data_IF_825183592257
#
_entry.id   IF_825183592257
#
_cell.length_a   1.000
_cell.length_b   1.000
_cell.length_c   1.000
_cell.angle_alpha   90.00
_cell.angle_beta   90.00
_cell.angle_gamma   90.00
#
_symmetry.space_group_name_H-M   'P 1'
#
loop_
_entity.id
_entity.type
_entity.pdbx_description
1 polymer ?
#
# COMPACT_ATOMS: atom_id res chain seq x y z
N UNK A 1 -7.04 -4.87 17.33
CA UNK A 1 -6.46 -3.79 16.71
C UNK A 1 -5.42 -2.68 18.17
N UNK A 2 -6.39 -2.14 18.69
CA UNK A 2 -5.93 -1.29 19.99
C UNK A 2 -5.07 -2.26 20.89
N UNK A 3 -5.74 -3.32 21.27
CA UNK A 3 -5.24 -4.54 22.06
C UNK A 3 -3.80 -4.74 21.26
N UNK A 4 -4.08 -5.40 20.30
CA UNK A 4 -2.92 -6.16 19.65
C UNK A 4 -1.53 -5.48 19.67
N UNK A 5 -1.76 -3.88 19.15
CA UNK A 5 -0.65 -3.00 19.08
C UNK A 5 0.18 -2.16 20.36
N UNK A 6 -0.65 -2.77 21.37
CA UNK A 6 -0.47 -2.32 23.29
C UNK A 6 0.52 -3.56 23.08
N UNK A 7 -0.16 -4.75 22.91
CA UNK A 7 0.49 -5.88 23.33
C UNK A 7 1.55 -5.77 22.41
N UNK A 8 1.83 -5.64 20.80
CA UNK A 8 3.35 -5.83 20.68
C UNK A 8 4.10 -4.91 20.81
N UNK A 9 4.44 -4.35 21.70
CA UNK A 9 4.77 -3.12 22.03
C UNK A 9 4.70 -1.55 21.56
N UNK A 10 3.72 -1.05 21.17
CA UNK A 10 3.54 0.08 20.30
C UNK A 10 2.89 1.27 21.25
N UNK A 11 3.46 2.50 21.71
CA UNK A 11 3.23 4.16 22.49
C UNK A 11 1.68 4.33 21.87
N UNK A 12 0.63 3.39 22.54
CA UNK A 12 -0.56 3.90 22.28
C UNK A 12 -1.57 4.21 23.53
N UNK A 13 -1.95 5.16 23.87
CA UNK A 13 -3.08 5.35 24.43
C UNK A 13 -4.25 5.54 23.80
N UNK A 14 -5.51 5.88 25.32
CA UNK A 14 -7.00 5.60 24.36
C UNK A 14 -7.46 7.25 23.97
N UNK A 15 -6.51 8.21 24.43
CA UNK A 15 -6.38 9.33 23.48
C UNK A 15 -5.79 9.37 22.18
N UNK A 16 -5.30 8.50 21.92
CA UNK A 16 -5.19 8.19 20.11
C UNK A 16 -6.24 7.44 19.36
N UNK A 17 -6.91 6.97 20.43
CA UNK A 17 -7.80 6.20 19.44
C UNK A 17 -9.36 6.82 19.48
N UNK A 18 -9.15 7.50 17.99
CA UNK A 18 -10.54 7.79 17.75
C UNK A 18 -11.54 7.71 17.09
N UNK A 19 -12.46 7.51 17.64
CA UNK A 19 -14.22 7.13 16.89
C UNK A 19 -14.97 7.76 16.44
N UNK A 20 -15.43 7.50 15.65
CA UNK A 20 -16.61 8.76 15.03
C UNK A 20 -16.20 9.74 15.33
N UNK A 21 -15.16 10.21 14.69
CA UNK A 21 -14.17 11.42 14.37
C UNK A 21 -14.71 12.59 13.48
N UNK A 22 -15.35 13.56 13.58
CA UNK A 22 -15.21 14.41 12.71
C UNK A 22 -13.68 14.60 11.65
N UNK A 23 -14.23 15.44 10.77
CA UNK A 23 -12.96 15.94 9.69
C UNK A 23 -11.78 16.20 10.38
N UNK A 24 -12.38 17.58 11.47
CA UNK A 24 -11.01 18.48 12.01
C UNK A 24 -10.36 17.54 13.22
N UNK A 25 -10.79 16.94 14.01
CA UNK A 25 -10.74 15.80 15.08
C UNK A 25 -9.60 14.76 13.81
N UNK A 26 -9.97 14.30 13.22
CA UNK A 26 -9.13 13.73 11.61
C UNK A 26 -7.90 14.01 11.64
N UNK A 27 -8.08 15.47 11.03
CA UNK A 27 -6.69 16.16 10.76
C UNK A 27 -5.96 16.83 11.75
N UNK A 28 -6.26 16.97 12.82
CA UNK A 28 -5.60 17.64 14.02
C UNK A 28 -4.97 16.40 14.88
N UNK A 29 -5.31 14.94 15.12
CA UNK A 29 -4.77 14.11 14.99
C UNK A 29 -4.07 13.26 14.10
N UNK A 30 -3.86 12.89 13.03
CA UNK A 30 -3.18 12.99 11.97
C UNK A 30 -1.58 13.86 12.63
N UNK A 31 -1.82 15.44 12.32
CA UNK A 31 -0.93 16.39 12.63
C UNK A 31 -0.02 16.19 14.02
N UNK A 32 -0.61 15.59 14.72
CA UNK A 32 -0.03 15.24 16.03
C UNK A 32 0.51 13.95 15.87
N UNK A 33 0.14 12.88 15.37
CA UNK A 33 0.72 11.53 15.34
C UNK A 33 2.04 12.01 14.67
N UNK A 34 1.98 12.96 13.81
CA UNK A 34 3.02 12.99 12.52
C UNK A 34 4.32 13.56 13.59
N UNK A 35 3.99 14.83 14.25
CA UNK A 35 5.03 15.33 15.66
C UNK A 35 5.17 14.54 16.62
N UNK A 36 4.59 13.50 16.95
CA UNK A 36 4.52 12.35 17.78
C UNK A 36 5.66 11.34 17.57
N UNK A 37 5.60 10.89 15.99
CA UNK A 37 5.97 10.16 15.29
C UNK A 37 7.78 10.37 14.62
N UNK A 38 8.16 11.24 15.10
CA UNK A 38 9.42 12.16 14.04
C UNK A 38 10.72 11.39 14.55
N UNK A 39 10.60 10.79 15.98
CA UNK A 39 11.81 9.75 16.67
C UNK A 39 11.41 8.55 16.66
N UNK A 40 10.62 8.06 15.94
CA UNK A 40 10.10 6.66 16.34
C UNK A 40 10.52 6.06 15.24
N UNK A 41 10.75 4.44 15.45
CA UNK A 41 11.11 3.37 14.22
C UNK A 41 10.17 3.12 13.70
N UNK A 42 9.15 3.22 13.92
CA UNK A 42 7.64 2.62 13.40
C UNK A 42 6.77 3.45 14.00
N UNK A 43 5.74 4.41 12.67
CA UNK A 43 4.37 4.59 13.23
C UNK A 43 3.32 4.11 12.44
N UNK A 44 2.43 3.77 12.71
CA UNK A 44 1.17 2.84 12.46
C UNK A 44 0.04 3.93 12.31
N UNK A 45 -0.79 3.69 11.49
CA UNK A 45 -2.16 4.77 11.39
C UNK A 45 -3.12 3.44 10.53
N UNK A 46 -4.23 3.26 11.26
CA UNK A 46 -4.84 2.16 11.18
C UNK A 46 -6.41 3.11 10.95
N UNK A 47 -7.37 2.88 9.71
CA UNK A 47 -8.40 3.10 9.55
C UNK A 47 -9.46 2.29 9.39
N UNK A 48 -10.57 2.76 9.76
CA UNK A 48 -11.83 1.69 9.30
C UNK A 48 -12.74 2.38 9.39
N UNK A 49 -13.45 2.41 8.15
CA UNK A 49 -14.51 3.28 7.96
C UNK A 49 -15.01 3.26 6.52
N UNK A 50 -15.85 4.03 5.61
CA UNK A 50 -15.75 4.32 4.37
C UNK A 50 -14.86 4.86 3.47
N UNK A 51 -14.30 4.87 2.74
CA UNK A 51 -13.34 5.41 1.18
C UNK A 51 -14.04 5.55 -0.03
N UNK A 52 -13.48 6.71 -0.46
CA UNK A 52 -13.61 6.94 -2.06
C UNK A 52 -12.46 7.06 -3.04
N UNK A 53 -12.63 6.78 -4.28
CA UNK A 53 -11.91 7.30 -4.99
C UNK A 53 -12.53 8.30 -6.00
N UNK A 54 -11.80 9.56 -5.92
CA UNK A 54 -12.02 10.73 -7.07
C UNK A 54 -10.59 11.08 -7.92
N UNK A 55 -10.54 11.17 -9.32
CA UNK A 55 -9.77 11.68 -9.70
C UNK A 55 -8.23 11.31 -9.18
N UNK A 56 -7.76 9.84 -9.05
CA UNK A 56 -6.92 9.39 -8.64
C UNK A 56 -6.41 9.44 -6.93
N UNK A 57 -6.89 10.13 -6.54
CA UNK A 57 -7.05 10.28 -4.86
C UNK A 57 -7.97 9.59 -4.14
N UNK A 58 -8.10 9.53 -3.08
CA UNK A 58 -8.29 8.43 -2.03
C UNK A 58 -9.00 9.19 -0.60
N UNK A 59 -10.06 9.14 -0.67
CA UNK A 59 -10.89 10.14 0.55
C UNK A 59 -10.96 9.24 1.65
N UNK A 60 -10.75 9.30 2.71
CA UNK A 60 -11.38 8.80 4.14
C UNK A 60 -12.65 9.85 4.61
N UNK A 61 -13.84 8.44 4.84
CA UNK A 61 -14.77 10.19 5.63
C UNK A 61 -14.97 9.99 6.93
N UNK A 62 -15.04 11.34 7.26
CA UNK A 62 -15.13 11.38 8.69
C UNK A 62 -16.43 10.50 9.29
N UNK A 63 -17.03 10.73 10.43
CA UNK A 63 -18.34 10.40 10.80
C UNK A 63 -19.26 11.19 10.75
N UNK A 64 -20.54 10.77 10.31
CA UNK A 64 -21.14 11.60 9.55
C UNK A 64 -21.85 12.18 8.23
N UNK A 65 -20.77 12.19 7.51
CA UNK A 65 -20.16 12.97 6.45
C UNK A 65 -21.01 12.13 5.02
N UNK A 66 -21.38 12.94 4.21
CA UNK A 66 -22.01 12.60 3.34
C UNK A 66 -21.16 13.29 2.14
N UNK A 67 -21.13 12.56 0.64
CA UNK A 67 -20.58 13.50 -0.30
C UNK A 67 -21.03 12.90 -1.28
N UNK A 68 -21.96 13.92 -2.63
CA UNK A 68 -22.50 14.01 -3.81
C UNK A 68 -22.83 14.68 -4.56
N UNK A 69 -21.48 15.56 -4.56
CA UNK A 69 -20.98 16.10 -5.72
C UNK A 69 -19.45 16.55 -5.43
N UNK A 70 -18.59 16.87 -6.73
CA UNK A 70 -17.43 17.08 -6.52
C UNK A 70 -16.92 17.65 -5.49
N UNK A 71 -17.56 18.80 -5.46
CA UNK A 71 -17.71 20.13 -3.94
C UNK A 71 -17.52 19.60 -2.98
N UNK A 72 -17.86 18.45 -2.33
CA UNK A 72 -18.32 17.75 -1.01
C UNK A 72 -16.92 17.03 -0.39
N UNK A 73 -16.12 16.93 -1.96
CA UNK A 73 -14.68 16.73 -1.24
C UNK A 73 -13.69 17.33 -0.27
N UNK A 74 -14.02 18.48 -0.02
CA UNK A 74 -13.39 19.98 0.94
C UNK A 74 -14.04 18.95 2.28
N UNK A 75 -14.80 18.31 2.55
CA UNK A 75 -15.54 18.03 3.78
C UNK A 75 -14.35 16.46 4.13
N UNK A 76 -13.93 15.66 2.89
CA UNK A 76 -13.36 14.39 3.63
C UNK A 76 -12.02 14.99 3.94
N UNK A 77 -11.19 13.48 4.08
CA UNK A 77 -9.95 13.57 4.40
C UNK A 77 -9.38 12.74 2.96
N UNK A 78 -8.14 13.23 3.16
CA UNK A 78 -7.10 12.73 2.00
C UNK A 78 -6.54 11.75 2.52
N UNK A 79 -6.11 10.26 2.11
CA UNK A 79 -5.43 9.20 2.31
C UNK A 79 -3.90 9.52 2.45
N UNK A 80 -3.64 10.70 1.72
CA UNK A 80 -2.30 11.33 1.62
C UNK A 80 -1.56 12.24 2.61
N UNK A 81 -2.69 12.89 3.95
CA UNK A 81 -2.33 13.00 5.53
C UNK A 81 -2.11 11.92 6.02
N UNK A 82 -3.01 10.63 5.99
CA UNK A 82 -2.24 9.57 6.70
C UNK A 82 -0.99 8.82 6.37
N UNK A 83 -0.53 8.79 5.30
CA UNK A 83 0.95 8.50 4.42
C UNK A 83 1.95 9.89 4.85
N UNK A 84 1.69 11.18 4.79
CA UNK A 84 2.49 12.23 5.25
C UNK A 84 2.76 12.29 7.07
N UNK A 85 1.51 11.76 7.40
CA UNK A 85 2.38 11.31 8.86
C UNK A 85 2.77 10.55 9.46
N UNK A 86 2.53 8.71 9.38
CA UNK A 86 3.12 7.65 8.88
C UNK A 86 4.40 7.89 8.77
N UNK A 87 4.67 8.36 7.87
CA UNK A 87 6.32 8.69 6.77
C UNK A 87 7.04 9.72 7.87
N UNK A 88 6.63 10.66 9.03
CA UNK A 88 7.35 10.75 9.87
C UNK A 88 8.58 10.17 10.83
N UNK A 89 8.06 9.05 10.94
CA UNK A 89 8.70 8.15 11.20
C UNK A 89 9.77 7.69 10.54
N UNK A 90 10.75 6.73 10.72
CA UNK A 90 11.69 5.95 9.80
C UNK A 90 11.01 4.42 8.91
N UNK A 91 9.86 4.55 9.74
CA UNK A 91 8.90 3.39 8.99
C UNK A 91 7.52 3.73 8.70
N UNK A 92 7.05 3.65 8.17
CA UNK A 92 5.67 4.42 7.81
C UNK A 92 4.60 3.26 7.67
N UNK A 93 3.50 2.86 8.33
CA UNK A 93 2.68 2.04 7.93
C UNK A 93 1.34 1.99 7.91
N UNK A 94 0.45 2.02 6.84
CA UNK A 94 -0.92 2.46 6.55
C UNK A 94 -1.57 1.62 6.69
N UNK A 95 -2.11 1.46 7.25
CA UNK A 95 -3.61 0.19 7.11
C UNK A 95 -5.15 0.71 7.13
N UNK A 96 -5.80 0.00 5.75
CA UNK A 96 -6.92 1.00 5.55
C UNK A 96 -7.95 -0.21 5.23
N UNK A 97 -8.83 -0.24 6.49
CA UNK A 97 -9.85 -1.11 6.55
C UNK A 97 -11.09 -0.62 6.38
N UNK A 98 -11.35 -0.31 4.89
CA UNK A 98 -12.92 0.44 4.31
C UNK A 98 -13.26 0.14 3.24
N UNK A 99 -14.60 0.18 3.34
CA UNK A 99 -15.69 -0.44 2.57
C UNK A 99 -16.11 0.85 1.60
N UNK A 100 -16.14 0.26 -0.10
CA UNK A 100 -15.70 0.95 -1.17
C UNK A 100 -17.01 0.99 -2.32
N UNK A 101 -17.84 1.82 -1.41
CA UNK A 101 -18.61 2.40 -2.26
C UNK A 101 -18.90 3.91 -2.62
N UNK A 102 -18.48 4.11 -4.07
CA UNK A 102 -18.20 5.92 -4.64
C UNK A 102 -19.47 6.26 -4.81
N UNK A 103 -20.53 6.96 -3.74
CA UNK A 103 -21.69 7.80 -4.50
C UNK A 103 -21.60 8.64 -5.73
N UNK A 104 -19.94 9.24 -5.81
CA UNK A 104 -19.92 9.87 -7.10
C UNK A 104 -19.97 9.13 -8.59
N UNK A 105 -19.86 8.23 -8.79
CA UNK A 105 -19.28 7.18 -10.20
C UNK A 105 -21.14 7.59 -10.56
N UNK A 106 -22.03 7.30 -10.06
CA UNK A 106 -23.19 8.32 -11.16
C UNK A 106 -23.25 9.86 -11.20
N UNK A 107 -22.48 10.43 -10.41
CA UNK A 107 -22.39 11.91 -10.93
C UNK A 107 -21.58 12.18 -12.33
N UNK A 108 -20.60 11.22 -12.25
CA UNK A 108 -19.66 11.67 -13.18
C UNK A 108 -19.74 10.50 -14.61
N UNK A 109 -20.71 9.94 -14.31
CA UNK A 109 -21.32 8.80 -15.58
C UNK A 109 -22.37 9.76 -16.21
N UNK A 110 -22.95 10.96 -15.96
CA UNK A 110 -24.05 11.55 -16.52
C UNK A 110 -23.27 12.76 -17.74
N UNK A 111 -21.87 12.25 -17.93
CA UNK A 111 -21.44 12.88 -19.04
C UNK A 111 -21.58 14.38 -19.17
N UNK A 112 -21.65 15.16 -18.12
CA UNK A 112 -21.33 16.96 -18.14
C UNK A 112 -20.46 17.20 -17.56
N UNK A 113 -19.23 16.34 -17.09
CA UNK A 113 -17.87 16.67 -16.50
C UNK A 113 -16.56 15.84 -17.19
N UNK A 114 -16.54 16.85 -18.63
CA UNK A 114 -15.19 16.26 -19.31
C UNK A 114 -14.13 17.10 -18.39
N UNK A 115 -13.17 15.79 -18.24
CA UNK A 115 -11.96 15.99 -17.20
C UNK A 115 -11.82 15.53 -15.44
N UNK A 116 -12.83 14.88 -15.44
CA UNK A 116 -13.32 14.07 -14.00
C UNK A 116 -13.24 12.86 -14.02
N UNK A 117 -12.97 12.21 -13.14
CA UNK A 117 -13.74 10.49 -12.90
C UNK A 117 -13.37 10.29 -11.04
N UNK A 118 -14.66 9.09 -11.24
CA UNK A 118 -14.62 8.61 -10.39
C UNK A 118 -14.46 6.81 -10.48
N UNK A 119 -13.75 5.89 -10.29
CA UNK A 119 -13.86 4.78 -10.03
C UNK A 119 -14.97 4.82 -8.57
N UNK A 120 -15.36 2.67 -8.91
CA UNK A 120 -15.57 2.38 -7.73
C UNK A 120 -14.87 1.75 -6.43
N UNK A 121 -14.84 1.96 -5.55
CA UNK A 121 -14.17 2.17 -4.40
C UNK A 121 -12.41 3.04 -3.89
N UNK A 122 -11.74 2.85 -3.40
CA UNK A 122 -10.50 3.08 -3.52
C UNK A 122 -9.58 2.77 -4.42
N UNK A 123 -8.67 3.74 -4.90
CA UNK A 123 -7.53 3.11 -5.87
C UNK A 123 -6.50 2.64 -5.20
N UNK A 124 -5.74 2.21 -5.55
CA UNK A 124 -4.37 1.19 -5.54
C UNK A 124 -3.62 2.62 -5.56
N UNK A 125 -2.54 3.12 -4.17
CA UNK A 125 -1.64 3.95 -4.25
C UNK A 125 -0.38 3.63 -3.76
N UNK A 126 0.56 3.94 -5.51
CA UNK A 126 2.13 3.38 -4.72
C UNK A 126 2.48 4.37 -3.69
N UNK A 127 2.81 3.94 -2.66
CA UNK A 127 3.76 4.80 -1.77
C UNK A 127 5.22 5.33 -2.72
N UNK A 128 4.92 6.98 -3.01
CA UNK A 128 6.19 7.90 -3.52
C UNK A 128 6.77 7.90 -2.42
N UNK A 129 6.82 8.06 -1.23
CA UNK A 129 7.32 8.75 -0.21
C UNK A 129 8.18 6.37 0.15
N UNK A 130 9.71 7.28 0.75
CA UNK A 130 10.37 5.95 1.01
C UNK A 130 10.23 5.41 2.50
N UNK A 131 10.59 3.96 2.47
CA UNK A 131 10.08 3.61 3.68
C UNK A 131 8.89 3.42 4.56
N UNK A 132 7.22 3.53 3.47
CA UNK A 132 6.55 3.63 3.47
C UNK A 132 5.64 1.90 2.89
N UNK A 133 4.48 1.59 3.78
CA UNK A 133 3.81 0.56 3.58
C UNK A 133 2.39 0.85 3.66
N UNK A 134 1.64 0.70 3.09
CA UNK A 134 0.10 1.07 2.60
C UNK A 134 -1.00 -0.74 2.94
N UNK A 135 -1.08 -1.31 3.38
CA UNK A 135 -2.17 -2.16 3.20
C UNK A 135 -3.80 -1.89 3.19
N UNK A 136 -4.31 -2.71 2.49
CA UNK A 136 -5.59 -2.22 2.20
C UNK A 136 -6.73 -3.87 2.13
N UNK A 137 -7.64 -3.42 3.01
CA UNK A 137 -8.42 -4.74 3.46
C UNK A 137 -9.01 -5.04 2.01
N UNK A 138 -9.48 -4.63 0.74
CA UNK A 138 -9.67 -5.35 0.31
C UNK A 138 -9.16 -4.56 -1.99
N UNK A 139 -9.16 -4.84 -3.41
CA UNK A 139 -8.39 -4.36 -4.08
C UNK A 139 -9.31 -3.20 -5.00
N UNK A 140 -8.67 -2.49 -5.43
CA UNK A 140 -9.47 -1.70 -6.21
C UNK A 140 -10.86 -2.21 -6.83
N UNK A 141 -11.81 -1.43 -6.80
CA UNK A 141 -12.81 -1.59 -7.39
C UNK A 141 -14.20 -2.31 -6.71
N UNK A 142 -13.54 -3.35 -5.55
CA UNK A 142 -14.26 -4.47 -4.74
C UNK A 142 -14.45 -3.84 -3.12
N UNK A 143 -15.08 -4.91 -2.81
CA UNK A 143 -15.84 -3.97 -1.59
C UNK A 143 -15.64 -5.00 -0.64
N UNK A 144 -15.60 -3.97 1.25
CA UNK A 144 -14.77 -4.78 2.22
C UNK A 144 -16.14 -4.90 2.53
N UNK A 145 -16.42 -6.68 3.86
CA UNK A 145 -17.18 -6.37 4.56
C UNK A 145 -16.76 -6.14 5.81
N UNK A 146 -17.81 -6.17 6.52
CA UNK A 146 -17.67 -5.73 8.24
C UNK A 146 -17.85 -7.10 9.18
N UNK A 147 -17.93 -7.69 8.43
CA UNK A 147 -18.08 -8.82 9.31
C UNK A 147 -19.28 -9.31 9.82
N UNK A 148 -19.28 -10.63 10.66
CA UNK A 148 -20.86 -10.72 11.65
C UNK A 148 -20.21 -10.65 12.79
N UNK A 149 -19.43 -10.29 13.15
CA UNK A 149 -19.04 -9.84 14.92
C UNK A 149 -18.31 -8.34 15.08
N UNK A 150 -18.02 -8.43 16.31
CA UNK A 150 -16.94 -7.08 16.45
C UNK A 150 -15.71 -6.21 15.59
N UNK A 151 -15.69 -7.28 14.80
CA UNK A 151 -13.88 -6.83 13.66
C UNK A 151 -14.68 -7.50 12.31
N UNK A 152 -14.09 -6.44 11.46
CA UNK A 152 -14.10 -7.13 9.68
C UNK A 152 -13.03 -7.80 9.42
N UNK A 153 -13.23 -8.84 8.65
CA UNK A 153 -12.12 -9.96 8.31
C UNK A 153 -10.87 -9.52 8.15
N UNK A 154 -10.83 -8.51 7.98
CA UNK A 154 -9.37 -7.84 7.76
C UNK A 154 -8.96 -7.33 8.97
N UNK A 155 -9.36 -6.73 9.71
CA UNK A 155 -9.34 -6.20 11.14
C UNK A 155 -8.71 -7.48 12.06
N UNK A 156 -9.52 -8.57 11.99
CA UNK A 156 -9.35 -10.20 12.94
C UNK A 156 -8.00 -10.63 12.68
N UNK A 157 -7.61 -11.01 10.65
CA UNK A 157 -6.34 -11.22 10.05
C UNK A 157 -5.07 -10.18 11.20
N UNK A 158 -5.62 -9.18 10.59
CA UNK A 158 -4.55 -8.59 11.11
C UNK A 158 -3.76 -8.30 12.68
N UNK A 159 -5.47 -8.64 13.40
CA UNK A 159 -4.95 -8.58 14.90
C UNK A 159 -4.30 -10.14 15.43
N UNK A 160 -4.32 -11.29 14.64
CA UNK A 160 -3.63 -12.23 14.55
C UNK A 160 -2.33 -12.56 14.38
N UNK A 161 -2.12 -12.06 12.66
CA UNK A 161 -0.81 -12.22 12.29
C UNK A 161 0.28 -10.77 12.64
N UNK A 162 -0.39 -9.52 12.86
CA UNK A 162 0.61 -8.45 13.59
C UNK A 162 1.58 -8.96 14.75
N UNK A 163 1.19 -10.40 15.52
CA UNK A 163 2.12 -10.53 16.69
C UNK A 163 2.99 -11.67 16.32
N UNK A 164 3.27 -11.82 14.96
CA UNK A 164 3.44 -12.76 14.26
C UNK A 164 5.43 -12.10 14.15
N UNK A 165 6.66 -12.67 14.57
CA UNK A 165 8.04 -11.84 14.36
C UNK A 165 8.66 -11.98 12.96
N UNK A 166 7.62 -11.43 12.19
CA UNK A 166 8.24 -11.47 10.57
C UNK A 166 7.66 -10.09 9.93
N UNK A 167 8.42 -10.14 8.89
CA UNK A 167 9.06 -8.96 8.11
C UNK A 167 7.05 -8.37 7.55
N UNK A 168 6.72 -7.30 7.83
CA UNK A 168 5.34 -6.79 7.61
C UNK A 168 4.92 -7.08 6.25
N UNK A 169 5.52 -6.83 5.25
CA UNK A 169 4.82 -7.57 3.95
C UNK A 169 5.15 -8.98 4.08
N UNK A 170 5.38 -9.50 4.40
CA UNK A 170 5.07 -11.24 4.88
C UNK A 170 4.00 -11.63 5.37
N UNK A 171 3.76 -10.48 6.79
CA UNK A 171 2.36 -10.87 7.71
C UNK A 171 1.24 -10.17 6.51
N UNK A 172 1.33 -8.97 5.89
CA UNK A 172 0.51 -8.33 5.14
C UNK A 172 -0.11 -9.59 4.08
N UNK A 173 0.98 -10.47 3.29
CA UNK A 173 0.59 -11.71 2.62
C UNK A 173 0.30 -12.68 3.49
N UNK A 174 0.48 -12.95 4.48
CA UNK A 174 -0.35 -14.04 5.42
C UNK A 174 -2.14 -13.35 5.30
N UNK A 175 -1.62 -12.13 5.61
CA UNK A 175 -3.72 -11.64 6.16
C UNK A 175 -4.24 -12.25 4.84
N UNK A 176 -3.84 -11.49 4.04
CA UNK A 176 -4.09 -11.78 2.37
C UNK A 176 -4.82 -12.86 1.95
N UNK A 177 -4.01 -13.77 2.71
CA UNK A 177 -4.19 -15.09 2.41
C UNK A 177 -5.02 -15.95 3.14
N UNK A 178 -5.37 -15.43 4.51
CA UNK A 178 -6.23 -16.03 5.31
C UNK A 178 -7.73 -15.24 4.94
N UNK A 179 -7.44 -14.21 4.68
CA UNK A 179 -9.17 -13.18 4.12
C UNK A 179 -9.36 -13.74 2.73
N UNK A 180 -9.34 -14.19 1.81
CA UNK A 180 -9.11 -14.51 0.44
C UNK A 180 -9.77 -15.42 0.23
N UNK A 181 -9.35 -16.84 1.41
CA UNK A 181 -9.78 -18.02 1.51
C UNK A 181 -11.03 -18.04 2.10
N UNK A 182 -11.44 -17.31 3.09
CA UNK A 182 -12.57 -17.29 3.71
C UNK A 182 -13.90 -16.40 3.22
N UNK A 183 -13.62 -15.03 2.57
CA UNK A 183 -14.18 -14.10 1.92
C UNK A 183 -14.14 -13.91 0.89
N UNK A 184 -14.93 -13.06 0.15
CA UNK A 184 -15.09 -12.41 -1.01
C UNK A 184 -14.55 -11.20 -1.26
N UNK A 185 -13.04 -10.91 -0.88
CA UNK A 185 -12.14 -10.16 -0.21
C UNK A 185 -10.79 -10.04 -0.58
N UNK A 186 -10.10 -9.73 -1.45
CA UNK A 186 -8.48 -9.43 -1.85
C UNK A 186 -7.54 -8.19 -1.45
N UNK A 187 -7.48 -8.63 0.01
CA UNK A 187 -6.57 -7.85 0.40
C UNK A 187 -5.55 -7.41 -0.16
N UNK A 188 -5.02 -6.05 -0.44
CA UNK A 188 -3.26 -6.29 -1.28
C UNK A 188 -2.89 -4.83 -0.36
N UNK A 189 -1.03 -4.32 -0.81
CA UNK A 189 -0.45 -4.26 0.16
C UNK A 189 0.57 -3.44 -0.99
N UNK A 190 0.92 -2.35 -0.64
CA UNK A 190 1.84 -1.50 -1.74
C UNK A 190 2.71 -1.40 -0.69
N UNK A 191 4.12 -1.81 -1.02
CA UNK A 191 5.79 -1.47 -0.47
C UNK A 191 6.48 -0.37 -0.78
N UNK A 192 7.70 0.53 -0.12
CA UNK A 192 8.45 1.01 -0.84
C UNK A 192 9.17 1.36 0.23
N UNK A 193 9.89 -0.14 1.09
CA UNK A 193 10.89 -0.57 1.80
C UNK A 193 11.66 -1.06 1.08
N UNK A 194 13.13 -0.82 1.29
CA UNK A 194 13.93 -1.19 1.52
C UNK A 194 14.78 -2.18 2.28
N UNK A 195 14.10 -2.40 3.47
CA UNK A 195 15.14 -3.48 4.33
C UNK A 195 13.64 -3.62 5.08
N UNK A 196 13.22 -4.88 5.89
CA UNK A 196 12.47 -5.56 6.37
C UNK A 196 12.19 -4.70 8.02
N UNK A 197 10.78 -4.96 7.92
CA UNK A 197 10.45 -3.74 8.62
C UNK A 197 9.31 -5.03 9.96
N UNK A 198 9.80 -5.33 10.90
CA UNK A 198 9.00 -6.03 11.90
C UNK A 198 8.72 -5.08 13.30
N UNK A 199 7.47 -5.69 13.49
CA UNK A 199 6.43 -4.84 14.76
C UNK A 199 6.91 -5.60 16.54
N UNK A 200 7.42 -6.83 16.32
CA UNK A 200 7.80 -7.23 17.59
C UNK A 200 9.14 -7.79 17.58
N UNK A 201 9.96 -6.72 17.31
CA UNK A 201 11.31 -6.54 17.51
C UNK A 201 12.11 -7.28 15.98
N UNK A 202 13.06 -8.04 16.31
CA UNK A 202 14.14 -8.82 15.07
C UNK A 202 13.00 -9.35 14.66
N UNK A 203 13.22 -9.52 13.14
CA UNK A 203 12.36 -10.39 12.69
C UNK A 203 13.16 -11.70 12.55
N UNK A 204 12.57 -12.70 13.03
CA UNK A 204 12.73 -13.84 13.01
C UNK A 204 13.52 -14.57 11.83
N UNK A 205 14.67 -14.58 11.67
CA UNK A 205 15.40 -15.58 11.04
C UNK A 205 14.63 -16.33 10.26
N UNK A 206 14.25 -16.29 8.65
CA UNK A 206 13.49 -16.85 7.78
C UNK A 206 13.90 -18.42 7.73
N UNK A 207 13.75 -19.40 8.55
CA UNK A 207 14.47 -20.59 8.21
C UNK A 207 13.61 -20.86 6.58
N UNK A 208 13.06 -19.98 5.57
CA UNK A 208 12.72 -20.57 4.32
C UNK A 208 13.76 -19.98 3.35
N UNK A 209 14.37 -21.07 2.87
CA UNK A 209 15.53 -21.46 1.91
C UNK A 209 14.94 -20.56 0.59
N UNK A 210 13.46 -20.38 0.33
CA UNK A 210 13.02 -19.53 -0.57
C UNK A 210 12.75 -18.05 -0.53
N UNK A 211 13.38 -17.41 1.16
CA UNK A 211 13.20 -16.02 0.87
C UNK A 211 13.71 -15.33 0.83
N UNK A 212 15.27 -15.89 0.96
CA UNK A 212 17.12 -15.31 0.35
C UNK A 212 16.63 -15.04 -1.79
N UNK A 213 15.75 -16.45 -2.26
CA UNK A 213 16.39 -16.50 -3.26
C UNK A 213 14.86 -15.30 -3.95
N UNK A 214 13.56 -14.89 -3.10
CA UNK A 214 12.70 -14.23 -3.39
C UNK A 214 13.20 -12.64 -3.45
N UNK A 215 14.30 -12.62 -2.34
CA UNK A 215 14.22 -11.30 -2.19
C UNK A 215 15.88 -10.93 -3.22
N UNK A 216 16.76 -11.74 -3.24
CA UNK A 216 17.57 -12.15 -4.56
C UNK A 216 16.59 -11.51 -5.86
N UNK A 217 15.53 -12.01 -6.04
CA UNK A 217 14.86 -11.68 -7.63
C UNK A 217 14.13 -10.52 -7.24
N UNK A 218 13.79 -9.97 -6.40
CA UNK A 218 13.35 -8.94 -6.23
C UNK A 218 14.22 -7.69 -6.29
N UNK A 219 15.63 -8.37 -5.73
CA UNK A 219 16.24 -7.09 -5.91
C UNK A 219 16.70 -6.66 -7.78
N UNK A 220 16.67 -8.07 -8.67
CA UNK A 220 16.89 -8.00 -9.42
C UNK A 220 15.99 -6.85 -10.42
N UNK A 221 14.93 -7.58 -10.04
CA UNK A 221 13.57 -6.66 -10.75
C UNK A 221 13.71 -5.28 -10.66
N UNK A 222 14.09 -5.24 -9.26
CA UNK A 222 14.46 -3.14 -8.82
C UNK A 222 15.19 -2.69 -9.76
N UNK A 223 16.83 -3.51 -9.62
CA UNK A 223 17.70 -3.18 -10.93
C UNK A 223 17.69 -3.02 -11.95
N UNK A 224 16.87 -3.86 -12.87
CA UNK A 224 16.06 -4.03 -13.90
C UNK A 224 15.39 -2.38 -13.91
N UNK A 225 14.53 -1.77 -13.27
CA UNK A 225 13.19 -1.36 -13.45
C UNK A 225 14.17 0.08 -13.08
N UNK A 226 15.13 0.25 -12.46
CA UNK A 226 15.94 1.58 -12.11
C UNK A 226 16.62 1.46 -13.38
N UNK A 227 17.69 0.69 -14.23
CA UNK A 227 18.09 0.86 -15.52
C UNK A 227 17.22 0.97 -16.50
N UNK A 228 16.04 0.37 -16.50
CA UNK A 228 14.82 1.09 -17.94
C UNK A 228 14.66 2.20 -17.78
N UNK A 229 15.07 2.43 -16.09
CA UNK A 229 14.24 4.23 -16.28
C UNK A 229 15.60 5.16 -16.60
N UNK A 230 16.66 4.30 -16.32
CA UNK A 230 17.95 5.50 -16.98
C UNK A 230 18.31 5.32 -18.40
N UNK A 231 18.43 3.83 -19.11
CA UNK A 231 17.84 3.91 -20.14
C UNK A 231 17.07 5.13 -20.84
N UNK A 232 15.32 4.88 -20.00
CA UNK A 232 14.90 6.22 -20.94
C UNK A 232 14.76 8.04 -20.41
N UNK A 233 16.02 7.81 -19.98
CA UNK A 233 16.88 9.31 -19.45
C UNK A 233 17.59 9.65 -20.42
N UNK A 234 18.88 8.25 -20.90
CA UNK A 234 19.23 8.46 -21.45
C UNK A 234 18.69 8.78 -22.75
N UNK A 235 18.40 7.96 -23.57
CA UNK A 235 17.36 8.29 -24.76
C UNK A 235 16.97 9.35 -24.97
N UNK A 236 16.61 10.33 -23.84
CA UNK A 236 15.84 11.53 -24.12
C UNK A 236 16.97 12.72 -24.20
N UNK A 237 17.73 12.30 -23.89
CA UNK A 237 19.49 13.22 -24.07
C UNK A 237 20.18 13.25 -25.28
N UNK A 238 19.91 11.91 -26.50
CA UNK A 238 20.13 11.51 -27.54
C UNK A 238 19.78 11.93 -28.60
N UNK A 239 20.24 12.49 -30.24
CA UNK A 239 19.04 12.85 -30.98
C UNK A 239 18.97 10.72 -31.40
N UNK A 240 18.26 10.58 -32.67
CA UNK A 240 17.97 9.53 -32.93
C UNK A 240 19.46 8.80 -33.80
N UNK A 241 19.78 9.88 -34.13
CA UNK A 241 21.51 9.94 -35.11
C UNK A 241 22.55 8.76 -34.46
N UNK A 242 22.65 9.66 -33.21
CA UNK A 242 23.60 9.82 -32.20
C UNK A 242 23.33 8.16 -31.22
N UNK A 243 22.03 7.73 -31.35
CA UNK A 243 21.52 6.54 -30.77
C UNK A 243 21.78 5.23 -31.64
N UNK A 244 21.77 5.92 -32.65
CA UNK A 244 22.19 4.45 -33.82
C UNK A 244 23.79 4.82 -33.86
N UNK A 245 24.28 5.08 -34.21
CA UNK A 245 25.64 5.21 -33.56
C UNK A 245 26.24 4.60 -32.89
N UNK A 246 26.03 4.98 -31.86
CA UNK A 246 26.22 4.13 -30.33
C UNK A 246 26.27 2.49 -30.57
N UNK A 247 24.66 2.13 -30.90
CA UNK A 247 24.11 0.55 -31.16
C UNK A 247 25.11 0.03 -32.33
N UNK A 248 25.15 0.26 -33.26
CA UNK A 248 26.25 -0.22 -34.11
C UNK A 248 27.07 -0.25 -33.23
N UNK A 249 28.14 0.72 -32.50
CA UNK A 249 29.14 0.39 -31.79
C UNK A 249 29.19 -0.92 -30.78
N UNK A 250 28.16 -1.21 -30.14
CA UNK A 250 28.03 -1.86 -29.04
C UNK A 250 27.30 -3.34 -29.03
N UNK A 251 26.80 -3.45 -30.49
CA UNK A 251 25.67 -4.40 -30.64
C UNK A 251 26.03 -6.00 -30.35
N UNK A 252 27.68 -6.11 -30.14
CA UNK A 252 28.27 -7.22 -30.53
C UNK A 252 28.20 -7.92 -28.63
N UNK A 253 28.07 -6.78 -27.46
CA UNK A 253 28.34 -7.02 -26.45
C UNK A 253 27.09 -7.05 -25.80
N UNK A 254 25.83 -6.74 -26.51
CA UNK A 254 24.24 -7.17 -25.71
C UNK A 254 23.78 -8.64 -26.40
N UNK A 255 24.57 -9.53 -25.22
CA UNK A 255 23.42 -11.02 -25.51
C UNK A 255 21.75 -10.71 -25.13
N UNK A 256 20.93 -10.42 -25.63
CA UNK A 256 19.42 -10.54 -24.66
C UNK A 256 18.78 -11.61 -24.60
N UNK A 257 18.95 -11.68 -22.61
CA UNK A 257 17.63 -13.07 -22.24
C UNK A 257 16.42 -12.67 -22.56
N UNK A 258 16.45 -13.92 -22.91
CA UNK A 258 15.19 -14.30 -23.21
C UNK A 258 14.58 -14.56 -22.09
N UNK A 259 13.17 -14.21 -22.34
CA UNK A 259 11.99 -14.09 -20.85
C UNK A 259 11.67 -16.05 -20.44
N UNK A 260 11.77 -16.09 -19.61
CA UNK A 260 10.84 -17.59 -18.91
C UNK A 260 9.54 -17.11 -18.47
N UNK A 261 8.24 -17.41 -18.80
CA UNK A 261 7.22 -17.62 -18.79
C UNK A 261 7.39 -18.85 -17.88
N UNK A 262 6.30 -18.83 -16.64
CA UNK A 262 6.10 -19.63 -15.60
C UNK A 262 4.98 -20.39 -15.80
N UNK A 263 4.87 -21.57 -16.28
CA UNK A 263 3.69 -22.96 -16.04
C UNK A 263 4.58 -23.61 -15.62
N UNK A 264 4.44 -24.12 -14.25
CA UNK A 264 3.95 -25.25 -14.12
C UNK A 264 5.13 -26.73 -13.87
N UNK A 265 5.64 -27.02 -13.09
CA UNK A 265 6.25 -28.46 -12.99
C UNK A 265 7.40 -28.95 -13.37
N UNK A 266 8.35 -28.64 -12.24
CA UNK A 266 9.42 -30.10 -11.81
C UNK A 266 10.15 -30.29 -12.62
N UNK A 267 11.41 -29.65 -12.26
CA UNK A 267 12.73 -30.80 -12.56
C UNK A 267 14.25 -29.53 -12.80
N UNK A 268 14.93 -29.60 -12.43
CA UNK A 268 16.02 -28.41 -13.16
C UNK A 268 17.23 -29.35 -13.24
N UNK A 269 17.92 -29.05 -14.35
CA UNK A 269 18.83 -29.78 -14.50
C UNK A 269 20.34 -28.21 -15.62
N UNK A 270 20.01 -27.39 -14.79
CA UNK A 270 21.48 -26.46 -15.51
C UNK A 270 22.18 -26.97 -16.29
N UNK A 271 22.39 -26.25 -18.01
CA UNK A 271 23.79 -26.75 -18.46
C UNK A 271 23.83 -25.64 -18.93
#
# INVERSE_FOLDING_TARGET
MYKTLKEIGFDISQKDVLKNASQSQMQTALANFGQKAKDAEIALVHFSSHGMQVNNRNYMFPARTTATKPVDLFRLVDLDYFIQSASSAKYGIVLVDACRNNPLVKYFQNGKHKGSSAKKGLGIVEPRVWQVVIGFATSAGDTAEDGKGNMSPYARALSERLKESDDICHILGKVSTDVSKKYEQNPIYRANLAYDVCLSGSCGQSNDIYSDEIAQYRNTLIKEKQLKLRIEQVKKSFTNAELKEFYKKHIDNFTFVKYLSIKGNSSFHLV
#
